data_IF_630765847436
#
_entry.id   IF_630765847436
#
_cell.length_a   1.000
_cell.length_b   1.000
_cell.length_c   1.000
_cell.angle_alpha   90.00
_cell.angle_beta   90.00
_cell.angle_gamma   90.00
#
_symmetry.space_group_name_H-M   'P 1'
#
loop_
_entity.id
_entity.type
_entity.pdbx_description
1 polymer ?
#
# COMPACT_ATOMS: atom_id res chain seq x y z
N UNK A 1 -35.63 -11.28 30.00
CA UNK A 1 -35.87 -12.16 28.94
C UNK A 1 -36.56 -12.64 28.15
N UNK A 2 -36.58 -12.25 26.38
CA UNK A 2 -37.85 -12.18 25.70
C UNK A 2 -37.97 -13.98 25.46
N UNK A 3 -38.79 -14.79 25.39
CA UNK A 3 -38.74 -16.04 25.21
C UNK A 3 -37.97 -16.61 23.84
N UNK A 4 -38.36 -15.90 22.90
CA UNK A 4 -37.15 -16.46 21.82
C UNK A 4 -35.97 -16.80 22.13
N UNK A 5 -35.23 -15.80 23.02
CA UNK A 5 -33.81 -15.52 23.15
C UNK A 5 -33.59 -16.53 23.83
N UNK A 6 -34.62 -16.90 24.78
CA UNK A 6 -33.78 -18.11 25.94
C UNK A 6 -34.21 -19.54 25.23
N UNK A 7 -35.28 -19.69 24.40
CA UNK A 7 -34.87 -20.69 23.99
C UNK A 7 -34.26 -21.27 22.71
N UNK A 8 -33.90 -20.13 21.92
CA UNK A 8 -32.25 -20.04 21.13
C UNK A 8 -31.02 -20.93 21.64
N UNK A 9 -30.97 -19.66 22.58
CA UNK A 9 -29.64 -20.03 23.47
C UNK A 9 -29.64 -21.88 24.44
N UNK A 10 -30.99 -21.59 24.78
CA UNK A 10 -30.93 -23.16 24.96
C UNK A 10 -30.70 -24.37 23.82
N UNK A 11 -31.16 -23.91 22.60
CA UNK A 11 -30.99 -24.68 21.75
C UNK A 11 -29.50 -25.00 21.40
N UNK A 12 -28.56 -23.82 21.22
CA UNK A 12 -27.28 -23.97 20.88
C UNK A 12 -26.34 -24.30 21.94
N UNK A 13 -26.64 -24.44 23.19
CA UNK A 13 -25.78 -24.96 24.36
C UNK A 13 -26.50 -25.79 25.06
N UNK A 14 -27.68 -26.72 24.59
CA UNK A 14 -27.97 -27.74 25.92
C UNK A 14 -27.29 -29.56 24.84
N UNK A 15 -26.77 -29.93 26.04
CA UNK A 15 -26.13 -30.85 26.20
C UNK A 15 -26.51 -32.20 25.27
N UNK A 16 -28.08 -32.41 25.82
CA UNK A 16 -28.54 -34.01 25.54
C UNK A 16 -29.65 -33.58 23.92
N UNK A 17 -28.92 -32.48 22.90
CA UNK A 17 -29.08 -32.71 21.57
C UNK A 17 -28.65 -33.64 20.88
N UNK A 18 -29.24 -34.76 19.69
CA UNK A 18 -28.32 -35.31 18.79
C UNK A 18 -27.55 -34.87 18.31
N UNK A 19 -25.81 -35.45 18.60
CA UNK A 19 -24.90 -35.39 18.41
C UNK A 19 -24.49 -34.29 16.54
N UNK A 20 -25.70 -34.85 15.50
CA UNK A 20 -25.84 -33.99 13.80
C UNK A 20 -25.99 -32.65 14.54
N UNK A 21 -26.87 -31.94 14.91
CA UNK A 21 -27.52 -30.46 15.64
C UNK A 21 -26.03 -29.70 15.76
N UNK A 22 -25.73 -30.23 16.30
CA UNK A 22 -24.18 -29.43 17.32
C UNK A 22 -22.71 -29.22 16.15
N UNK A 23 -22.76 -30.46 15.43
CA UNK A 23 -22.05 -30.89 14.34
C UNK A 23 -22.06 -29.70 12.88
N UNK A 24 -23.40 -29.61 12.77
CA UNK A 24 -24.10 -28.81 12.31
C UNK A 24 -23.93 -27.04 12.51
N UNK A 25 -23.98 -26.78 13.68
CA UNK A 25 -23.79 -25.59 14.07
C UNK A 25 -22.37 -25.66 14.80
N UNK A 26 -21.71 -26.37 14.77
CA UNK A 26 -20.28 -25.71 15.23
C UNK A 26 -19.40 -25.62 13.46
N UNK A 27 -19.58 -26.52 12.72
CA UNK A 27 -19.68 -26.01 11.08
C UNK A 27 -19.41 -24.81 10.68
N UNK A 28 -20.86 -24.60 10.56
CA UNK A 28 -21.40 -22.83 10.97
C UNK A 28 -20.95 -22.00 11.37
N UNK A 29 -20.35 -21.95 12.73
CA UNK A 29 -19.66 -21.22 13.37
C UNK A 29 -18.05 -20.51 12.62
N UNK A 30 -17.74 -22.41 12.66
CA UNK A 30 -16.21 -22.42 12.22
C UNK A 30 -16.02 -22.02 10.43
N UNK A 31 -16.54 -21.91 10.02
CA UNK A 31 -16.85 -21.51 8.71
C UNK A 31 -16.66 -20.28 8.55
N UNK A 32 -17.86 -19.19 9.60
CA UNK A 32 -17.83 -17.85 9.99
C UNK A 32 -16.67 -17.15 10.47
N UNK A 33 -15.90 -18.11 11.43
CA UNK A 33 -15.07 -18.16 12.31
C UNK A 33 -13.96 -17.97 11.12
N UNK A 34 -13.87 -18.78 10.41
CA UNK A 34 -12.25 -18.81 8.91
C UNK A 34 -12.36 -17.64 8.22
N UNK A 35 -13.93 -17.47 7.71
CA UNK A 35 -13.96 -16.07 6.72
C UNK A 35 -14.25 -14.72 7.26
N UNK A 36 -14.22 -14.51 9.15
CA UNK A 36 -13.65 -13.35 9.32
C UNK A 36 -12.50 -13.24 9.64
N UNK A 37 -11.76 -14.28 10.17
CA UNK A 37 -10.15 -14.17 10.41
C UNK A 37 -9.88 -13.82 8.88
N UNK A 38 -10.00 -14.70 7.85
CA UNK A 38 -9.61 -14.59 6.95
C UNK A 38 -9.78 -12.56 6.35
N UNK A 39 -10.90 -11.63 6.63
CA UNK A 39 -11.00 -10.67 5.96
C UNK A 39 -10.10 -9.77 6.83
N UNK A 40 -10.06 -10.34 8.47
CA UNK A 40 -8.96 -9.07 9.15
C UNK A 40 -7.27 -9.59 8.83
N UNK A 41 -7.12 -10.64 8.20
CA UNK A 41 -5.65 -10.75 7.67
C UNK A 41 -5.68 -10.47 6.83
N UNK A 42 -6.69 -10.42 5.87
CA UNK A 42 -6.43 -9.45 4.42
C UNK A 42 -6.23 -8.44 4.79
N UNK A 43 -6.86 -7.80 5.47
CA UNK A 43 -6.73 -6.43 5.47
C UNK A 43 -5.86 -5.81 6.23
N UNK A 44 -5.18 -6.85 7.45
CA UNK A 44 -4.01 -6.16 7.85
C UNK A 44 -2.85 -6.26 6.71
N UNK A 45 -2.74 -7.20 6.05
CA UNK A 45 -1.67 -7.08 4.71
C UNK A 45 -1.83 -6.14 4.45
N UNK A 46 -2.88 -5.73 3.43
CA UNK A 46 -3.01 -4.68 2.82
C UNK A 46 -2.09 -3.26 3.06
N UNK A 47 -2.56 -2.92 4.45
CA UNK A 47 -2.80 -2.03 5.63
C UNK A 47 -1.03 -1.91 5.88
N UNK A 48 -0.48 -3.11 5.85
CA UNK A 48 1.14 -3.62 5.98
C UNK A 48 1.70 -3.10 4.90
N UNK A 49 1.05 -3.48 3.83
CA UNK A 49 1.83 -3.16 2.49
C UNK A 49 1.67 -1.50 2.07
N UNK A 50 0.26 -1.00 1.79
CA UNK A 50 0.09 0.43 2.44
C UNK A 50 0.65 1.21 3.08
N UNK A 51 1.54 0.83 4.19
CA UNK A 51 2.20 1.50 5.25
C UNK A 51 3.55 1.72 4.64
N UNK A 52 4.56 0.80 3.92
CA UNK A 52 5.69 0.79 3.81
C UNK A 52 5.72 1.27 2.48
N UNK A 53 4.81 1.51 1.56
CA UNK A 53 4.89 2.24 -0.05
C UNK A 53 5.11 3.66 0.59
N UNK A 54 3.68 4.29 1.27
CA UNK A 54 3.70 5.50 1.64
C UNK A 54 4.85 6.06 2.62
N UNK A 55 5.50 4.96 3.39
CA UNK A 55 6.51 5.59 3.99
C UNK A 55 7.41 5.68 3.65
N UNK A 56 8.49 4.99 2.61
CA UNK A 56 9.00 4.71 1.50
C UNK A 56 9.38 5.75 0.51
N UNK A 57 7.73 6.90 -0.12
CA UNK A 57 7.64 7.63 -0.77
C UNK A 57 7.87 8.76 -0.12
N UNK A 58 7.23 8.57 1.27
CA UNK A 58 7.39 9.66 1.99
C UNK A 58 8.79 10.43 2.74
N UNK A 59 9.79 9.59 2.66
CA UNK A 59 11.31 9.39 3.07
C UNK A 59 12.10 10.24 1.51
N UNK A 60 11.93 9.39 0.42
CA UNK A 60 12.68 9.88 -0.66
C UNK A 60 11.89 11.19 -1.31
N UNK A 61 10.57 11.30 -1.20
CA UNK A 61 9.89 12.43 -1.69
C UNK A 61 9.70 13.41 -1.19
N UNK A 62 9.79 14.48 -1.60
CA UNK A 62 9.52 16.05 -1.27
C UNK A 62 7.80 16.02 -1.18
N UNK A 63 7.51 17.23 0.36
CA UNK A 63 6.42 17.62 0.11
C UNK A 63 5.69 18.09 -0.95
N UNK A 64 6.20 18.77 -1.78
CA UNK A 64 6.15 19.90 -3.19
C UNK A 64 7.37 19.51 -3.92
N UNK A 65 6.83 19.36 -4.97
CA UNK A 65 7.71 19.49 -6.24
C UNK A 65 7.43 20.93 -6.64
N UNK A 66 7.69 21.89 -6.92
CA UNK A 66 8.03 22.88 -7.98
C UNK A 66 9.05 22.83 -9.53
N UNK A 67 8.14 22.73 -10.57
CA UNK A 67 8.42 22.49 -11.63
C UNK A 67 7.88 23.86 -12.60
N UNK A 68 9.11 24.09 -13.48
CA UNK A 68 8.26 25.25 -14.47
C UNK A 68 6.99 24.59 -15.17
N UNK A 69 5.95 25.49 -15.43
CA UNK A 69 4.68 25.27 -16.78
C UNK A 69 5.38 25.41 -17.69
N UNK A 70 6.68 25.86 -18.25
CA UNK A 70 6.82 26.07 -19.71
C UNK A 70 8.28 26.15 -19.39
N UNK A 71 9.32 25.30 -20.84
CA UNK A 71 10.19 25.17 -20.36
C UNK A 71 10.55 23.46 -19.93
N UNK A 72 12.12 23.63 -19.56
CA UNK A 72 12.82 22.71 -19.25
C UNK A 72 13.43 23.32 -17.88
N UNK A 73 13.79 24.58 -17.83
CA UNK A 73 14.60 25.14 -16.07
C UNK A 73 14.02 26.20 -16.19
N UNK A 74 14.29 26.92 -15.01
CA UNK A 74 13.81 28.55 -14.78
C UNK A 74 14.85 28.93 -13.52
N UNK A 75 14.64 30.10 -12.71
CA UNK A 75 15.89 30.60 -12.16
C UNK A 75 15.36 30.71 -10.79
N UNK A 76 16.16 30.63 -9.82
CA UNK A 76 15.59 30.58 -8.05
C UNK A 76 15.33 31.71 -8.20
N UNK A 77 15.42 32.86 -8.51
CA UNK A 77 15.08 34.31 -8.07
C UNK A 77 13.73 34.62 -8.98
N UNK A 78 13.14 33.35 -9.73
CA UNK A 78 11.63 33.60 -10.23
C UNK A 78 10.64 33.18 -9.00
N UNK A 79 11.26 32.55 -7.62
CA UNK A 79 10.17 31.79 -6.92
C UNK A 79 10.20 32.96 -5.45
N UNK A 80 9.30 33.05 -4.81
CA UNK A 80 9.18 33.65 -3.72
C UNK A 80 9.90 32.70 -2.19
N UNK A 81 11.36 33.08 -2.31
CA UNK A 81 11.86 31.70 -1.63
C UNK A 81 12.23 32.29 -0.78
N UNK A 82 12.26 33.63 -0.06
CA UNK A 82 12.08 34.15 1.41
C UNK A 82 10.90 33.74 2.45
N UNK A 83 9.46 33.47 1.48
CA UNK A 83 8.59 33.70 1.89
C UNK A 83 7.90 32.13 2.18
N UNK A 84 8.74 31.25 1.50
CA UNK A 84 8.44 29.96 1.48
C UNK A 84 9.50 29.26 2.63
N UNK A 85 10.32 29.97 2.28
CA UNK A 85 11.54 29.23 3.90
C UNK A 85 10.86 29.54 4.67
N UNK A 86 9.96 30.28 5.20
CA UNK A 86 9.57 30.30 6.46
C UNK A 86 8.66 29.00 6.92
N UNK A 87 8.19 28.47 6.31
CA UNK A 87 7.58 26.93 6.25
C UNK A 87 8.46 26.35 5.66
N UNK A 88 9.14 25.97 4.48
CA UNK A 88 9.26 25.10 4.14
C UNK A 88 11.00 24.75 4.27
N UNK A 89 11.56 23.71 4.18
CA UNK A 89 12.99 23.44 3.53
C UNK A 89 12.90 23.38 2.39
N UNK A 90 13.85 24.33 1.48
CA UNK A 90 14.21 24.51 0.42
C UNK A 90 15.40 23.74 -0.08
N UNK A 91 15.10 22.98 -1.35
CA UNK A 91 16.26 22.63 -1.81
C UNK A 91 16.09 22.30 -3.45
N UNK A 92 17.15 22.98 -4.13
CA UNK A 92 17.19 22.88 -5.82
C UNK A 92 18.05 21.90 -6.09
N UNK A 93 17.29 21.59 -7.44
CA UNK A 93 17.82 20.36 -7.92
C UNK A 93 17.54 20.12 -9.52
N UNK A 94 18.64 19.94 -10.21
CA UNK A 94 18.97 19.75 -11.58
C UNK A 94 18.77 18.00 -12.24
N UNK A 95 17.58 17.37 -12.78
CA UNK A 95 17.36 16.44 -13.13
C UNK A 95 17.48 16.29 -14.75
N UNK A 96 18.01 15.25 -14.95
CA UNK A 96 18.18 15.03 -16.65
C UNK A 96 18.63 13.70 -16.58
N UNK A 97 18.33 13.21 -18.50
CA UNK A 97 18.74 11.71 -18.51
C UNK A 97 19.72 11.99 -19.00
N UNK A 98 20.89 11.42 -18.59
CA UNK A 98 22.46 11.56 -19.00
C UNK A 98 22.48 9.79 -19.73
N UNK A 99 23.49 10.07 -20.44
CA UNK A 99 24.57 8.52 -20.79
C UNK A 99 25.80 8.27 -20.26
N UNK A 100 25.79 7.49 -19.81
CA UNK A 100 26.75 6.94 -18.51
C UNK A 100 28.01 5.71 -19.77
N UNK A 101 28.70 5.94 -19.32
CA UNK A 101 30.03 4.39 -19.52
C UNK A 101 30.69 4.16 -18.28
N UNK A 102 30.95 3.10 -17.89
CA UNK A 102 31.75 2.22 -17.06
C UNK A 102 32.00 0.98 -17.09
N UNK A 103 33.48 1.06 -17.57
CA UNK A 103 34.15 -0.30 -17.37
C UNK A 103 34.09 -0.77 -19.06
N UNK A 104 33.85 -0.12 -19.77
CA UNK A 104 33.54 -0.63 -21.22
C UNK A 104 31.75 -0.63 -21.26
N UNK A 105 31.29 -0.90 -20.26
CA UNK A 105 30.02 -0.77 -20.45
C UNK A 105 28.98 0.39 -20.56
N UNK A 106 27.98 0.17 -21.19
CA UNK A 106 26.89 1.27 -21.57
C UNK A 106 25.13 1.71 -21.47
N UNK A 107 25.14 2.98 -20.80
CA UNK A 107 23.36 2.89 -20.66
C UNK A 107 23.29 4.39 -20.29
N UNK A 108 21.23 4.41 -20.13
CA UNK A 108 20.77 5.44 -19.90
C UNK A 108 20.22 5.61 -18.52
N UNK A 109 20.24 6.94 -17.67
CA UNK A 109 20.05 7.32 -16.34
C UNK A 109 19.75 8.49 -16.04
N UNK A 110 18.85 8.57 -15.01
CA UNK A 110 18.39 9.55 -14.66
C UNK A 110 19.80 10.32 -13.18
N UNK A 111 20.56 11.29 -14.06
CA UNK A 111 21.11 12.15 -12.77
C UNK A 111 20.87 13.19 -12.54
N UNK A 112 20.47 13.17 -10.41
CA UNK A 112 20.46 14.22 -10.48
C UNK A 112 21.24 14.76 -9.49
N UNK A 113 21.22 16.05 -9.62
CA UNK A 113 22.32 16.93 -9.39
C UNK A 113 21.61 17.57 -7.96
N UNK A 114 22.05 17.32 -6.63
CA UNK A 114 22.00 17.52 -5.21
C UNK A 114 22.55 18.94 -4.47
N UNK A 115 21.87 20.08 -3.67
CA UNK A 115 22.29 21.48 -3.75
C UNK A 115 22.45 21.01 -1.82
N UNK A 116 22.06 20.01 -1.22
CA UNK A 116 22.04 19.80 0.56
C UNK A 116 23.45 19.03 1.08
N UNK A 117 23.66 19.23 2.53
CA UNK A 117 24.94 18.92 3.41
C UNK A 117 24.81 17.37 2.79
N UNK A 118 24.27 16.89 2.14
CA UNK A 118 24.87 15.34 1.46
C UNK A 118 25.55 15.51 0.73
N UNK A 119 25.70 16.58 -0.10
CA UNK A 119 26.51 17.64 -1.36
C UNK A 119 28.25 16.90 -0.38
N UNK A 120 28.29 17.49 0.35
CA UNK A 120 29.61 17.49 1.12
C UNK A 120 30.28 16.45 1.19
N UNK A 121 29.55 14.98 1.62
CA UNK A 121 29.75 13.80 1.12
C UNK A 121 29.97 12.90 -0.68
N UNK A 122 29.92 13.72 -1.34
CA UNK A 122 29.95 13.86 -2.40
C UNK A 122 31.01 13.85 -3.25
N UNK A 123 31.51 14.67 -2.38
CA UNK A 123 32.85 15.89 -2.44
C UNK A 123 34.13 14.92 -2.18
N UNK A 124 35.48 14.69 -2.88
CA UNK A 124 37.02 14.05 -2.26
C UNK A 124 37.58 14.82 -2.63
N UNK A 125 37.71 16.18 -2.24
CA UNK A 125 38.98 17.33 -3.14
C UNK A 125 37.90 17.90 -4.08
N UNK A 126 39.07 17.79 -5.47
CA UNK A 126 38.18 18.17 -6.21
C UNK A 126 37.59 16.77 -6.98
N UNK A 127 37.53 15.74 -6.68
CA UNK A 127 36.83 14.09 -7.47
C UNK A 127 35.01 14.28 -7.09
N UNK A 128 34.09 14.48 -7.87
CA UNK A 128 33.25 14.36 -7.98
C UNK A 128 32.57 12.97 -7.59
N UNK A 129 31.86 12.53 -6.77
CA UNK A 129 31.28 10.86 -5.90
C UNK A 129 29.98 10.46 -6.55
N UNK A 130 29.55 9.56 -6.64
CA UNK A 130 27.91 9.05 -7.15
C UNK A 130 27.81 8.50 -6.42
N UNK A 131 26.28 8.28 -5.88
CA UNK A 131 25.56 7.33 -5.83
C UNK A 131 24.61 6.65 -6.56
N UNK A 132 24.56 5.54 -6.59
CA UNK A 132 24.06 4.76 -7.75
C UNK A 132 22.75 4.10 -7.45
N UNK A 133 21.33 4.05 -8.41
CA UNK A 133 20.78 3.45 -7.88
C UNK A 133 20.92 1.92 -8.62
N UNK A 134 20.28 0.05 -7.70
CA UNK A 134 20.40 -0.75 -7.80
C UNK A 134 20.65 -1.25 -9.28
N UNK A 135 19.23 -0.74 -10.23
CA UNK A 135 19.34 -1.13 -11.65
C UNK A 135 20.62 -0.79 -12.63
N UNK A 136 20.82 0.81 -12.64
CA UNK A 136 21.96 0.91 -13.41
C UNK A 136 23.32 0.62 -12.89
N UNK A 137 23.55 0.23 -11.26
CA UNK A 137 25.10 -0.33 -10.85
C UNK A 137 25.08 -1.74 -11.19
N UNK A 138 23.52 -2.40 -11.30
CA UNK A 138 23.69 -4.00 -12.41
C UNK A 138 24.15 -3.85 -13.65
N UNK A 139 23.29 -3.07 -14.24
CA UNK A 139 23.03 -2.90 -15.59
C UNK A 139 25.01 -2.67 -16.05
N UNK A 140 25.71 -1.73 -15.51
CA UNK A 140 26.81 -1.17 -15.45
C UNK A 140 28.12 -1.99 -15.03
N UNK A 141 27.24 -3.17 -14.32
CA UNK A 141 28.60 -3.55 -12.95
C UNK A 141 29.32 -3.15 -11.92
N UNK A 142 28.68 -1.94 -11.80
CA UNK A 142 29.33 -0.64 -11.18
C UNK A 142 29.52 -1.73 -9.39
N UNK A 143 30.71 -1.25 -9.24
CA UNK A 143 31.14 -2.25 -7.88
C UNK A 143 31.98 -0.26 -7.01
N UNK A 144 31.12 -0.21 -6.22
CA UNK A 144 31.98 1.03 -5.51
C UNK A 144 33.71 0.86 -4.66
N UNK A 145 33.49 -0.72 -4.71
CA UNK A 145 35.11 -1.05 -4.40
C UNK A 145 36.03 -1.30 -5.28
N UNK A 146 36.04 -0.92 -6.42
CA UNK A 146 36.93 -0.55 -7.42
C UNK A 146 37.41 1.28 -7.89
N UNK A 147 38.39 1.02 -8.26
CA UNK A 147 38.83 2.42 -8.22
C UNK A 147 38.36 3.31 -9.70
N UNK A 148 37.38 2.64 -10.74
CA UNK A 148 37.16 2.63 -11.60
C UNK A 148 36.40 3.80 -11.41
N UNK A 149 36.56 5.14 -12.63
CA UNK A 149 35.27 5.95 -12.62
C UNK A 149 34.22 5.87 -13.73
N UNK A 150 33.24 6.25 -13.19
CA UNK A 150 32.04 6.58 -14.40
C UNK A 150 31.96 7.88 -15.10
N UNK A 151 31.77 7.77 -16.31
CA UNK A 151 31.73 9.19 -17.41
C UNK A 151 29.90 9.24 -17.51
N UNK A 152 29.79 10.24 -17.16
CA UNK A 152 28.44 10.96 -17.30
C UNK A 152 28.56 12.09 -18.81
N UNK A 153 27.79 11.63 -19.95
CA UNK A 153 27.81 13.08 -21.23
C UNK A 153 26.39 13.02 -21.65
N UNK A 154 26.61 14.50 -21.85
CA UNK A 154 25.25 15.39 -22.31
C UNK A 154 25.63 16.01 -23.69
N UNK A 155 24.63 16.50 -24.19
CA UNK A 155 24.73 17.20 -25.60
C UNK A 155 24.96 18.26 -24.98
N UNK A 156 26.11 19.00 -25.62
CA UNK A 156 25.92 20.76 -25.46
C UNK A 156 25.13 21.73 -25.86
N UNK A 157 25.06 22.48 -25.30
CA UNK A 157 23.45 23.48 -25.48
C UNK A 157 24.08 24.18 -26.67
N UNK A 158 25.24 24.81 -26.83
CA UNK A 158 25.59 25.79 -27.64
C UNK A 158 26.67 24.97 -28.89
N UNK A 159 26.93 23.48 -28.77
CA UNK A 159 27.95 23.34 -29.74
C UNK A 159 26.55 22.98 -31.15
N UNK A 160 26.99 23.13 -32.23
CA UNK A 160 26.47 22.61 -33.59
C UNK A 160 27.03 21.03 -33.82
N UNK A 161 25.86 20.25 -34.15
CA UNK A 161 26.22 19.04 -34.46
C UNK A 161 27.07 18.63 -35.75
N UNK A 162 28.10 18.44 -35.83
CA UNK A 162 28.94 18.08 -36.57
C UNK A 162 29.14 16.18 -37.04
N UNK A 163 28.96 15.72 -38.14
CA UNK A 163 28.81 14.62 -38.87
C UNK A 163 30.35 13.93 -38.50
N UNK A 164 31.36 14.74 -38.45
CA UNK A 164 32.97 14.28 -38.83
C UNK A 164 33.19 13.82 -37.41
N UNK A 165 32.79 14.95 -36.42
CA UNK A 165 33.26 14.55 -34.91
C UNK A 165 31.81 14.55 -33.97
N UNK A 166 31.10 13.64 -33.82
CA UNK A 166 30.01 14.11 -33.06
C UNK A 166 30.35 13.95 -31.45
N UNK A 167 31.14 13.48 -31.24
CA UNK A 167 31.25 13.20 -29.59
C UNK A 167 32.17 15.15 -29.39
N UNK A 168 32.48 15.80 -30.02
CA UNK A 168 33.07 17.00 -30.06
C UNK A 168 31.24 17.90 -29.37
N UNK A 169 30.20 17.42 -29.71
CA UNK A 169 28.73 17.90 -29.34
C UNK A 169 28.45 17.17 -28.38
N UNK A 170 29.35 16.23 -27.69
CA UNK A 170 29.02 16.14 -25.89
C UNK A 170 29.46 16.58 -24.93
N UNK A 171 29.42 17.33 -23.83
CA UNK A 171 29.79 17.32 -22.61
C UNK A 171 29.81 16.15 -21.69
N UNK A 172 31.67 15.99 -21.20
CA UNK A 172 31.27 14.72 -20.03
C UNK A 172 31.71 15.01 -19.36
N UNK A 173 31.15 14.58 -17.58
CA UNK A 173 32.03 14.89 -16.17
C UNK A 173 32.53 13.06 -15.82
N UNK A 174 33.61 12.90 -15.19
CA UNK A 174 33.92 12.12 -14.53
C UNK A 174 33.58 12.03 -12.91
N UNK A 175 32.66 10.74 -13.14
CA UNK A 175 32.29 10.55 -10.97
C UNK A 175 32.78 9.44 -10.69
N UNK A 176 33.49 9.09 -9.55
CA UNK A 176 33.60 8.27 -9.12
C UNK A 176 32.51 7.22 -8.16
N UNK A 177 32.06 6.09 -8.65
CA UNK A 177 31.32 5.42 -7.68
C UNK A 177 31.78 5.30 -5.90
N UNK A 178 30.41 5.58 -4.87
CA UNK A 178 30.85 5.71 -3.79
C UNK A 178 29.38 4.59 -3.03
N UNK A 179 28.84 4.66 -3.43
CA UNK A 179 27.30 3.70 -3.13
C UNK A 179 26.50 3.26 -3.97
N UNK A 180 26.00 1.84 -3.87
CA UNK A 180 24.92 1.65 -4.47
C UNK A 180 23.61 1.92 -3.43
N UNK A 181 22.78 2.63 -3.43
CA UNK A 181 22.23 2.83 -2.71
C UNK A 181 20.64 2.06 -2.64
N UNK A 182 20.03 1.46 -1.34
CA UNK A 182 18.75 0.52 -1.68
C UNK A 182 17.39 1.48 -2.24
N UNK A 183 16.65 0.87 -3.22
CA UNK A 183 15.91 1.89 -4.09
C UNK A 183 14.43 1.25 -3.35
N UNK A 184 13.55 2.17 -2.51
CA UNK A 184 12.54 1.79 -2.41
C UNK A 184 11.17 1.53 -3.58
N UNK A 185 11.94 1.97 -4.80
CA UNK A 185 11.11 2.15 -5.64
C UNK A 185 11.97 1.77 -7.00
N UNK A 186 10.92 1.24 -7.61
CA UNK A 186 11.60 0.75 -9.43
C UNK A 186 11.82 1.91 -9.82
N UNK A 187 11.22 3.32 -9.59
CA UNK A 187 11.49 4.29 -10.00
C UNK A 187 13.05 4.93 -10.10
N UNK A 188 13.82 4.75 -8.91
CA UNK A 188 15.08 4.96 -8.04
C UNK A 188 15.70 4.23 -8.91
N UNK A 189 15.40 2.90 -9.47
CA UNK A 189 16.52 2.38 -9.72
C UNK A 189 17.87 2.80 -10.67
N UNK A 190 17.14 3.87 -11.83
CA UNK A 190 17.99 4.39 -13.16
C UNK A 190 18.27 5.62 -12.67
N UNK A 191 17.92 5.89 -11.20
CA UNK A 191 18.48 7.41 -10.55
C UNK A 191 20.41 7.32 -10.38
N UNK A 192 20.87 8.29 -10.82
CA UNK A 192 22.48 8.51 -10.30
C UNK A 192 22.46 9.86 -9.26
N UNK A 193 23.20 9.81 -8.25
CA UNK A 193 23.17 10.97 -7.30
C UNK A 193 24.30 12.03 -7.12
N UNK A 194 24.36 12.89 -7.81
CA UNK A 194 25.64 13.25 -7.48
C UNK A 194 25.19 15.30 -7.39
N UNK A 195 26.58 15.89 -7.23
CA UNK A 195 26.38 17.15 -6.39
C UNK A 195 26.00 18.32 -7.71
N UNK A 196 25.40 19.18 -7.50
CA UNK A 196 24.58 19.87 -8.31
C UNK A 196 25.20 20.68 -9.38
N UNK A 197 27.05 21.12 -9.00
CA UNK A 197 27.54 21.95 -9.76
C UNK A 197 28.29 21.49 -10.73
N UNK A 198 28.03 19.69 -10.41
CA UNK A 198 28.50 18.77 -11.49
C UNK A 198 27.52 18.63 -12.86
N UNK A 199 26.30 18.90 -11.99
CA UNK A 199 25.37 18.89 -13.56
C UNK A 199 25.12 19.98 -14.44
N UNK A 200 25.43 21.57 -13.39
CA UNK A 200 25.58 22.76 -13.75
C UNK A 200 27.14 22.67 -15.42
N UNK A 201 27.91 22.18 -14.35
CA UNK A 201 29.10 22.08 -15.60
C UNK A 201 29.07 20.55 -16.58
N UNK A 202 28.05 19.80 -16.21
CA UNK A 202 27.78 18.80 -17.88
C UNK A 202 26.78 19.35 -18.52
N UNK A 203 25.38 20.28 -18.15
CA UNK A 203 24.63 20.93 -18.71
C UNK A 203 24.57 21.82 -19.30
N UNK A 204 25.54 22.65 -19.32
CA UNK A 204 26.07 24.26 -19.05
C UNK A 204 24.54 25.44 -19.04
N UNK A 205 24.36 24.99 -17.26
CA UNK A 205 23.37 25.91 -16.90
C UNK A 205 23.88 26.53 -15.54
N UNK A 206 23.06 27.72 -15.57
CA UNK A 206 23.81 28.91 -14.62
C UNK A 206 23.68 28.60 -13.16
N UNK A 207 24.17 29.25 -12.27
CA UNK A 207 24.45 28.98 -10.74
C UNK A 207 22.89 29.44 -10.06
N UNK A 208 22.04 30.03 -10.15
CA UNK A 208 20.61 30.06 -10.45
C UNK A 208 19.33 29.36 -11.15
N UNK A 209 20.28 28.29 -12.22
CA UNK A 209 19.26 27.91 -12.69
C UNK A 209 19.06 26.18 -12.13
N UNK A 210 17.48 25.89 -12.29
CA UNK A 210 17.04 24.80 -11.47
C UNK A 210 15.99 24.18 -12.47
N UNK A 211 15.88 22.53 -12.98
CA UNK A 211 14.75 22.00 -13.51
C UNK A 211 13.53 21.85 -12.22
N UNK A 212 13.91 21.93 -10.74
CA UNK A 212 12.92 21.89 -9.85
C UNK A 212 13.14 22.27 -8.84
N UNK A 213 12.14 22.74 -8.09
CA UNK A 213 12.60 22.94 -6.45
C UNK A 213 11.79 21.82 -5.33
N UNK A 214 12.50 21.40 -4.99
CA UNK A 214 11.79 20.63 -3.61
C UNK A 214 11.99 21.29 -2.34
N UNK A 215 10.25 21.23 -2.15
CA UNK A 215 10.00 21.72 -0.49
C UNK A 215 9.60 20.52 0.70
N UNK A 216 10.16 20.60 1.61
CA UNK A 216 9.91 19.40 2.86
C UNK A 216 9.26 20.44 4.15
N UNK A 217 8.55 20.36 4.43
CA UNK A 217 7.97 21.14 5.39
C UNK A 217 6.55 20.54 5.93
N UNK A 218 5.55 20.93 6.48
CA UNK A 218 3.96 20.62 6.49
C UNK A 218 3.27 20.59 5.63
N UNK A 219 3.17 19.38 4.76
CA UNK A 219 1.99 19.16 4.08
C UNK A 219 0.84 19.58 4.53
N UNK A 220 -0.12 20.40 3.54
CA UNK A 220 -1.28 20.68 3.50
C UNK A 220 -1.66 22.34 3.41
N UNK A 221 -0.08 23.12 2.81
CA UNK A 221 -0.39 24.73 3.05
C UNK A 221 -0.77 24.25 1.65
N UNK A 222 -1.23 25.63 1.33
CA UNK A 222 -1.90 26.43 -0.02
C UNK A 222 -0.89 27.25 -0.44
N UNK A 223 0.05 26.65 -1.75
CA UNK A 223 0.69 26.89 -2.11
C UNK A 223 0.16 27.63 -3.75
N UNK A 224 0.48 29.22 -3.76
CA UNK A 224 0.51 29.73 -4.85
C UNK A 224 0.87 30.58 -5.34
N UNK A 225 2.11 29.83 -6.68
CA UNK A 225 3.11 30.33 -7.45
C UNK A 225 2.47 31.16 -8.43
N UNK A 226 1.24 31.07 -8.85
CA UNK A 226 1.19 31.86 -9.96
C UNK A 226 0.85 30.60 -11.00
N UNK A 227 0.81 31.11 -12.93
CA UNK A 227 0.67 29.98 -13.72
C UNK A 227 1.85 29.70 -14.38
N UNK A 228 3.03 30.35 -13.99
CA UNK A 228 4.19 30.31 -14.07
C UNK A 228 5.00 29.01 -14.10
N UNK A 229 4.29 28.55 -12.56
CA UNK A 229 4.75 27.02 -12.04
C UNK A 229 3.47 26.01 -11.86
N UNK A 230 4.12 25.11 -12.12
CA UNK A 230 3.36 23.23 -11.70
C UNK A 230 3.52 23.03 -10.43
N UNK A 231 2.96 23.25 -9.43
CA UNK A 231 3.48 22.17 -8.05
C UNK A 231 2.75 21.11 -7.97
N UNK A 232 3.14 20.08 -7.80
CA UNK A 232 3.27 19.04 -8.21
C UNK A 232 3.41 18.11 -6.01
N UNK A 233 1.87 17.84 -5.78
CA UNK A 233 2.54 17.27 -4.23
C UNK A 233 2.93 15.68 -4.10
N UNK A 234 2.71 15.02 -3.49
CA UNK A 234 3.30 13.66 -3.57
C UNK A 234 2.25 12.84 -4.05
N UNK A 235 1.13 13.02 -4.31
CA UNK A 235 0.29 12.32 -5.51
C UNK A 235 0.62 12.38 -6.56
N UNK A 236 0.47 13.89 -6.57
CA UNK A 236 1.18 14.33 -8.64
C UNK A 236 2.42 13.73 -8.81
N UNK A 237 3.36 13.76 -8.02
CA UNK A 237 4.69 13.51 -8.50
C UNK A 237 5.15 11.48 -8.78
N UNK A 238 4.09 10.91 -8.51
CA UNK A 238 4.10 9.48 -9.16
C UNK A 238 2.41 8.97 -9.18
N UNK A 239 2.12 9.31 -10.32
CA UNK A 239 0.34 9.32 -10.39
C UNK A 239 0.52 7.69 -10.23
N UNK A 240 1.27 7.02 -10.96
CA UNK A 240 1.00 5.74 -11.32
C UNK A 240 1.10 4.78 -10.01
N UNK A 241 2.09 4.95 -9.30
CA UNK A 241 2.16 4.59 -8.09
C UNK A 241 0.75 4.42 -7.46
N UNK A 242 0.46 5.36 -7.52
CA UNK A 242 -0.93 5.97 -6.90
C UNK A 242 -2.36 4.83 -7.51
N UNK A 243 -2.09 5.24 -9.05
CA UNK A 243 -2.97 4.38 -9.63
C UNK A 243 -3.09 3.21 -9.38
N UNK A 244 -1.90 2.63 -9.38
CA UNK A 244 -1.60 0.62 -9.32
C UNK A 244 -2.23 0.81 -7.63
N UNK A 245 -1.74 1.82 -6.69
CA UNK A 245 -2.74 1.27 -5.35
C UNK A 245 -3.69 1.22 -5.23
N UNK A 246 -4.51 2.25 -6.40
CA UNK A 246 -6.35 2.38 -6.31
C UNK A 246 -6.94 0.85 -6.95
N UNK A 247 -6.34 0.36 -7.81
CA UNK A 247 -6.56 -0.61 -8.55
C UNK A 247 -6.05 -1.94 -7.70
N UNK A 248 -4.97 -1.96 -6.95
CA UNK A 248 -5.07 -3.10 -6.17
C UNK A 248 -6.02 -2.88 -4.52
N UNK A 249 -5.91 -1.99 -4.29
CA UNK A 249 -7.58 -1.87 -3.59
C UNK A 249 -9.06 -2.41 -3.90
N UNK A 250 -9.24 -1.63 -5.21
CA UNK A 250 -10.25 -2.92 -6.02
C UNK A 250 -10.19 -3.68 -5.69
N UNK A 251 -9.50 -4.55 -6.30
CA UNK A 251 -8.63 -6.20 -6.54
C UNK A 251 -9.60 -6.90 -4.91
N UNK A 252 -8.85 -6.22 -3.67
CA UNK A 252 -8.79 -6.56 -2.27
C UNK A 252 -10.57 -6.53 -2.07
N UNK A 253 -10.85 -5.43 -2.49
CA UNK A 253 -12.52 -5.26 -1.99
C UNK A 253 -13.38 -6.01 -2.87
N UNK A 254 -13.09 -6.70 -3.82
CA UNK A 254 -13.35 -7.47 -4.89
C UNK A 254 -13.69 -8.75 -3.83
N UNK A 255 -12.15 -9.20 -3.65
CA UNK A 255 -11.73 -10.54 -2.78
C UNK A 255 -12.85 -10.38 -1.44
N UNK A 256 -12.63 -9.42 -0.76
CA UNK A 256 -13.62 -9.24 0.27
C UNK A 256 -15.07 -9.52 -0.04
N UNK A 257 -15.32 -9.01 -0.72
CA UNK A 257 -17.16 -8.95 -1.45
C UNK A 257 -17.10 -10.78 -1.42
N UNK A 258 -16.26 -11.42 -2.13
CA UNK A 258 -16.37 -13.30 -2.46
C UNK A 258 -16.31 -13.57 -1.26
N UNK A 259 -15.58 -13.54 0.10
CA UNK A 259 -15.47 -14.02 1.00
C UNK A 259 -16.94 -13.45 1.83
N UNK A 260 -17.25 -12.59 2.07
CA UNK A 260 -18.53 -12.01 2.51
C UNK A 260 -19.62 -12.64 1.93
N UNK A 261 -19.91 -13.27 0.42
CA UNK A 261 -20.49 -13.67 -0.19
C UNK A 261 -20.43 -15.63 0.40
N UNK A 262 -19.37 -15.88 0.63
CA UNK A 262 -19.03 -17.16 0.91
C UNK A 262 -19.51 -17.73 2.60
N UNK A 263 -19.23 -16.19 3.42
CA UNK A 263 -19.82 -16.61 4.58
C UNK A 263 -21.25 -16.43 4.47
N UNK A 264 -22.05 -16.01 3.84
CA UNK A 264 -23.65 -15.59 3.35
C UNK A 264 -24.04 -16.79 3.01
N UNK A 265 -23.40 -17.75 2.38
CA UNK A 265 -24.17 -19.24 2.02
C UNK A 265 -23.63 -20.39 2.88
N UNK A 266 -23.00 -19.88 3.72
CA UNK A 266 -22.68 -20.81 4.48
C UNK A 266 -23.65 -20.96 6.22
N UNK A 267 -23.65 -19.24 6.39
CA UNK A 267 -25.19 -19.13 7.20
C UNK A 267 -26.15 -20.02 6.49
N UNK A 268 -26.67 -19.20 5.30
CA UNK A 268 -27.93 -19.74 4.93
C UNK A 268 -28.46 -21.70 4.61
N UNK A 269 -27.06 -22.15 3.86
CA UNK A 269 -27.00 -23.19 4.11
C UNK A 269 -27.33 -24.02 5.47
N UNK A 270 -26.45 -23.59 6.62
CA UNK A 270 -26.43 -24.42 7.33
C UNK A 270 -27.72 -23.71 8.29
N UNK A 271 -28.51 -22.55 8.43
CA UNK A 271 -29.66 -22.37 9.22
C UNK A 271 -30.85 -23.31 8.38
N UNK A 272 -30.74 -23.26 6.86
CA UNK A 272 -31.70 -24.61 6.24
C UNK A 272 -31.53 -25.28 6.91
N UNK A 273 -30.44 -26.27 7.24
CA UNK A 273 -30.30 -27.89 7.32
C UNK A 273 -30.61 -28.15 8.81
N UNK A 274 -30.26 -26.82 10.01
CA UNK A 274 -31.27 -26.99 11.16
C UNK A 274 -32.42 -26.78 11.05
N UNK A 275 -33.14 -26.26 10.54
CA UNK A 275 -34.23 -25.68 10.09
C UNK A 275 -35.16 -27.29 10.29
N UNK A 276 -34.69 -28.28 9.10
CA UNK A 276 -35.03 -29.36 8.96
C UNK A 276 -34.94 -30.70 9.67
N UNK A 277 -33.91 -30.03 10.57
CA UNK A 277 -33.60 -31.05 11.34
C UNK A 277 -34.37 -31.33 12.69
N UNK A 278 -34.57 -29.74 12.84
CA UNK A 278 -35.46 -29.31 14.21
C UNK A 278 -37.16 -29.62 13.84
N UNK A 279 -37.32 -30.12 13.01
CA UNK A 279 -38.90 -30.04 12.42
C UNK A 279 -39.67 -30.37 13.57
N UNK A 280 -39.27 -31.75 14.36
CA UNK A 280 -39.87 -32.42 15.73
C UNK A 280 -40.33 -31.35 16.56
N UNK A 281 -39.17 -30.95 16.68
CA UNK A 281 -39.55 -29.50 17.47
C UNK A 281 -40.20 -28.59 17.49
N UNK A 282 -40.32 -28.16 16.08
CA UNK A 282 -41.19 -27.47 15.38
C UNK A 282 -43.08 -27.35 15.52
N UNK A 283 -42.96 -28.83 15.38
CA UNK A 283 -44.75 -29.08 15.41
C UNK A 283 -45.26 -29.66 17.26
N UNK A 284 -43.85 -29.65 17.56
CA UNK A 284 -44.37 -29.47 18.82
C UNK A 284 -44.53 -28.14 19.57
N UNK A 285 -44.03 -27.39 19.40
CA UNK A 285 -43.88 -26.24 19.45
C UNK A 285 -46.04 -25.43 18.83
N UNK A 286 -45.81 -25.87 17.75
CA UNK A 286 -47.28 -25.78 17.22
C UNK A 286 -48.24 -26.10 17.89
N UNK A 287 -48.01 -27.55 18.29
CA UNK A 287 -49.23 -27.99 19.41
C UNK A 287 -49.01 -27.44 20.85
N UNK A 288 -48.34 -26.91 21.62
CA UNK A 288 -48.24 -25.79 22.41
C UNK A 288 -48.69 -24.45 22.07
N UNK A 289 -49.10 -24.29 20.90
CA UNK A 289 -49.82 -23.09 20.31
C UNK A 289 -49.18 -21.69 19.80
N UNK A 290 -47.62 -22.21 19.66
CA UNK A 290 -46.94 -21.48 19.07
C UNK A 290 -47.01 -20.86 18.15
N UNK A 291 -47.11 -19.48 17.86
CA UNK A 291 -47.20 -19.24 16.08
C UNK A 291 -45.97 -19.16 15.51
N UNK A 292 -46.29 -19.13 14.02
CA UNK A 292 -45.24 -19.37 13.20
C UNK A 292 -44.09 -17.74 12.95
N UNK A 293 -44.61 -16.60 13.58
CA UNK A 293 -43.56 -15.83 13.41
C UNK A 293 -43.12 -15.81 15.08
N UNK A 294 -43.31 -16.98 16.04
CA UNK A 294 -42.80 -17.11 17.19
C UNK A 294 -41.36 -17.82 16.64
N UNK A 295 -42.03 -19.00 16.09
CA UNK A 295 -41.14 -19.60 15.57
C UNK A 295 -39.73 -19.45 14.60
N UNK A 296 -40.21 -18.46 13.84
CA UNK A 296 -39.46 -17.68 13.10
C UNK A 296 -37.85 -17.14 13.73
N UNK A 297 -38.55 -16.22 14.59
CA UNK A 297 -37.89 -15.34 15.58
C UNK A 297 -36.96 -16.23 16.32
N UNK A 298 -37.42 -17.36 16.72
CA UNK A 298 -36.50 -18.37 17.67
C UNK A 298 -35.17 -19.31 16.60
N UNK A 299 -35.70 -19.05 15.43
CA UNK A 299 -34.36 -19.74 14.62
C UNK A 299 -33.83 -18.64 13.62
N UNK A 300 -34.27 -17.56 13.90
CA UNK A 300 -33.76 -16.31 13.30
C UNK A 300 -32.23 -16.01 14.63
N UNK A 301 -33.05 -15.86 15.54
CA UNK A 301 -32.23 -15.41 16.79
C UNK A 301 -31.02 -16.85 17.11
N UNK A 302 -31.34 -17.82 17.09
CA UNK A 302 -30.28 -18.94 16.93
C UNK A 302 -29.42 -19.00 16.22
N UNK A 303 -29.74 -18.93 14.40
CA UNK A 303 -28.82 -18.34 13.71
C UNK A 303 -27.95 -17.10 13.61
N UNK A 304 -28.19 -16.20 14.22
CA UNK A 304 -27.61 -15.20 14.68
C UNK A 304 -26.63 -15.32 15.66
N UNK A 305 -27.08 -15.76 16.85
CA UNK A 305 -26.14 -16.40 17.71
C UNK A 305 -24.99 -17.28 16.95
N UNK A 306 -25.28 -18.17 16.20
CA UNK A 306 -24.13 -19.02 15.61
C UNK A 306 -23.29 -18.17 14.94
N UNK A 307 -23.47 -17.14 14.04
CA UNK A 307 -23.08 -15.99 13.53
C UNK A 307 -21.96 -15.51 14.15
N UNK A 308 -22.87 -14.40 15.68
CA UNK A 308 -22.03 -14.12 16.53
C UNK A 308 -20.55 -14.67 16.88
N UNK A 309 -20.81 -15.94 17.42
CA UNK A 309 -20.14 -17.04 18.19
C UNK A 309 -18.75 -17.43 17.08
N UNK A 310 -19.56 -17.47 15.45
CA UNK A 310 -18.09 -17.80 14.68
C UNK A 310 -17.32 -16.23 14.16
N UNK A 311 -17.99 -14.96 14.46
CA UNK A 311 -17.47 -13.67 14.09
C UNK A 311 -16.65 -13.57 15.63
N UNK A 312 -17.12 -13.25 16.64
CA UNK A 312 -15.89 -13.45 17.91
C UNK A 312 -14.82 -14.15 17.86
N UNK A 313 -15.06 -15.63 17.24
CA UNK A 313 -13.78 -16.98 17.21
C UNK A 313 -13.09 -16.48 16.13
N UNK A 314 -13.64 -15.76 15.02
CA UNK A 314 -12.81 -15.50 13.95
C UNK A 314 -12.01 -14.37 13.94
N UNK A 315 -12.57 -12.88 14.63
CA UNK A 315 -11.88 -11.86 15.05
C UNK A 315 -10.64 -12.27 16.28
N UNK A 316 -10.89 -13.25 17.31
CA UNK A 316 -9.68 -13.30 18.20
C UNK A 316 -8.60 -14.30 17.09
N UNK A 317 -9.14 -15.44 16.38
CA UNK A 317 -8.20 -15.97 15.61
C UNK A 317 -7.52 -15.10 14.59
N UNK A 318 -7.73 -14.26 13.95
CA UNK A 318 -7.51 -13.41 12.91
C UNK A 318 -6.28 -12.35 13.60
N UNK A 319 -6.80 -11.58 14.89
CA UNK A 319 -6.01 -10.33 15.40
C UNK A 319 -4.92 -11.49 16.25
N UNK A 320 -5.04 -12.57 16.58
CA UNK A 320 -4.29 -13.16 16.87
C UNK A 320 -3.08 -13.79 16.25
N UNK A 321 -3.28 -13.82 15.06
CA UNK A 321 -2.46 -14.26 13.94
C UNK A 321 -1.97 -12.69 13.37
N UNK A 322 -2.24 -11.81 12.96
CA UNK A 322 -1.45 -10.77 13.07
C UNK A 322 -1.17 -10.08 13.99
N UNK A 323 -1.17 -10.55 15.31
CA UNK A 323 -0.04 -9.78 16.18
C UNK A 323 1.26 -10.99 15.90
N UNK A 324 0.96 -11.86 16.25
CA UNK A 324 2.12 -12.85 16.02
C UNK A 324 3.03 -12.93 14.85
N UNK A 325 2.27 -12.55 13.55
CA UNK A 325 3.15 -11.96 12.44
C UNK A 325 4.14 -10.85 12.67
N UNK A 326 2.76 -10.04 13.37
CA UNK A 326 3.99 -8.80 13.36
C UNK A 326 4.67 -8.84 14.12
N UNK A 327 4.84 -9.57 15.49
CA UNK A 327 5.93 -9.58 16.20
C UNK A 327 6.90 -10.58 16.03
N UNK A 328 7.11 -11.99 15.81
CA UNK A 328 7.47 -12.80 15.29
C UNK A 328 7.96 -13.13 13.55
N UNK A 329 7.41 -12.06 12.49
CA UNK A 329 7.36 -12.58 11.52
C UNK A 329 7.73 -13.74 10.75
N UNK A 330 6.92 -14.68 10.94
CA UNK A 330 7.25 -16.02 11.01
C UNK A 330 7.07 -16.47 9.48
N UNK A 331 6.29 -15.73 8.69
CA UNK A 331 6.10 -15.65 7.50
C UNK A 331 7.20 -14.47 6.29
N UNK A 332 7.72 -15.07 5.86
CA UNK A 332 8.79 -14.21 5.63
C UNK A 332 8.88 -13.60 4.14
N UNK A 333 9.05 -12.94 3.15
CA UNK A 333 9.43 -12.79 2.14
C UNK A 333 10.48 -13.29 1.20
N UNK A 334 10.06 -13.74 -0.26
CA UNK A 334 10.99 -14.75 -0.69
C UNK A 334 12.08 -13.23 -1.41
N UNK A 335 13.19 -13.41 -1.54
CA UNK A 335 13.51 -12.11 -1.96
C UNK A 335 14.61 -11.27 -1.24
N UNK A 336 15.21 -10.21 -1.92
CA UNK A 336 16.29 -9.20 -0.90
C UNK A 336 15.10 -7.77 -1.36
N UNK A 337 14.08 -7.53 -0.32
CA UNK A 337 13.49 -6.59 -0.26
C UNK A 337 13.58 -5.92 1.17
N UNK A 338 13.16 -4.66 1.08
CA UNK A 338 13.79 -3.96 2.36
C UNK A 338 13.03 -4.15 3.87
N UNK A 339 12.16 -5.44 3.85
CA UNK A 339 11.80 -5.76 4.89
C UNK A 339 11.37 -7.37 4.79
N UNK A 340 12.48 -8.14 5.93
CA UNK A 340 12.35 -9.71 6.05
C UNK A 340 11.58 -10.15 6.23
N UNK A 341 10.35 -9.77 6.94
CA UNK A 341 8.94 -10.01 7.43
C UNK A 341 7.96 -9.43 6.81
N UNK A 342 6.99 -10.46 5.81
CA UNK A 342 5.55 -10.08 5.17
C UNK A 342 4.47 -9.02 6.24
N UNK A 343 4.98 -7.74 5.27
CA UNK A 343 3.83 -6.54 6.32
C UNK A 343 2.72 -6.93 6.72
N UNK A 344 2.80 -6.64 8.21
CA UNK A 344 1.40 -6.52 8.84
C UNK A 344 0.87 -5.62 9.67
N UNK A 345 -0.34 -4.52 9.54
CA UNK A 345 -0.34 -3.38 10.24
C UNK A 345 -2.27 -3.58 10.72
N UNK A 346 -2.18 -4.12 12.00
CA UNK A 346 -3.66 -3.89 12.60
C UNK A 346 -4.41 -2.15 12.58
N UNK A 347 -5.35 -2.08 11.54
CA UNK A 347 -6.30 -0.95 12.10
C UNK A 347 -7.44 -1.29 12.71
N UNK A 348 -8.07 -0.58 13.86
CA UNK A 348 -8.75 -0.70 14.69
C UNK A 348 -10.61 -1.00 13.82
N UNK A 349 -10.45 0.47 12.73
CA UNK A 349 -11.09 0.77 12.28
C UNK A 349 -11.91 -0.63 11.37
N UNK A 350 -10.52 -1.18 10.80
CA UNK A 350 -11.16 -2.27 9.61
C UNK A 350 -11.49 -3.17 10.75
N UNK A 351 -11.18 -3.90 12.05
CA UNK A 351 -11.92 -5.14 12.70
C UNK A 351 -13.32 -4.52 13.47
N UNK A 352 -13.68 -3.14 13.53
CA UNK A 352 -15.15 -2.50 13.60
C UNK A 352 -16.05 -2.74 12.41
N UNK A 353 -15.23 -2.26 11.46
CA UNK A 353 -16.11 -2.71 10.57
C UNK A 353 -16.73 -3.92 9.80
N UNK A 354 -15.14 -4.86 10.06
CA UNK A 354 -15.66 -6.71 9.97
C UNK A 354 -16.65 -6.99 10.59
N UNK A 355 -16.09 -6.51 12.07
CA UNK A 355 -17.06 -7.28 13.04
C UNK A 355 -18.69 -6.49 12.76
N UNK A 356 -19.29 -5.16 12.81
CA UNK A 356 -20.45 -4.71 11.93
C UNK A 356 -20.89 -5.16 10.95
N UNK A 357 -20.01 -5.36 9.58
CA UNK A 357 -20.74 -5.83 8.43
C UNK A 357 -20.86 -7.77 8.81
N UNK A 358 -20.40 -8.69 9.14
CA UNK A 358 -20.15 -9.74 9.16
C UNK A 358 -21.75 -10.20 10.35
N UNK A 359 -22.03 -9.29 11.46
CA UNK A 359 -23.06 -8.73 12.22
C UNK A 359 -24.73 -8.68 11.48
N UNK A 360 -24.32 -7.91 10.77
CA UNK A 360 -25.39 -7.30 10.14
C UNK A 360 -25.78 -8.44 9.17
N UNK A 361 -24.10 -8.50 7.94
CA UNK A 361 -25.02 -10.30 7.28
C UNK A 361 -25.46 -11.15 7.53
N UNK A 362 -24.96 -11.67 8.76
CA UNK A 362 -25.62 -12.83 9.65
C UNK A 362 -26.93 -12.69 10.14
N UNK A 363 -27.65 -11.76 10.41
CA UNK A 363 -28.41 -10.69 10.66
C UNK A 363 -30.12 -10.95 9.98
N UNK A 364 -29.17 -10.51 8.70
CA UNK A 364 -30.10 -10.54 7.61
C UNK A 364 -30.18 -11.62 7.06
N UNK A 365 -29.15 -12.75 6.81
CA UNK A 365 -29.37 -14.13 6.57
C UNK A 365 -30.66 -14.67 7.55
N UNK A 366 -30.32 -14.77 8.29
CA UNK A 366 -31.24 -15.38 9.49
C UNK A 366 -32.48 -14.94 9.85
N UNK A 367 -32.76 -13.74 9.37
CA UNK A 367 -34.21 -13.45 8.90
C UNK A 367 -34.87 -14.09 7.46
N UNK A 368 -33.92 -13.78 6.31
CA UNK A 368 -34.39 -14.36 5.28
C UNK A 368 -34.43 -15.94 5.20
N UNK A 369 -33.66 -16.75 5.53
CA UNK A 369 -33.66 -18.01 5.91
C UNK A 369 -35.03 -18.70 6.46
N UNK A 370 -35.38 -18.02 7.83
CA UNK A 370 -36.82 -18.03 8.75
C UNK A 370 -37.81 -18.06 7.70
N UNK A 371 -37.65 -16.91 7.18
CA UNK A 371 -39.04 -16.99 5.96
C UNK A 371 -39.17 -17.34 4.77
N UNK A 372 -38.04 -17.94 4.08
CA UNK A 372 -38.34 -18.96 3.11
C UNK A 372 -38.81 -20.28 3.13
N UNK A 373 -38.42 -21.28 4.44
CA UNK A 373 -38.81 -22.47 4.71
C UNK A 373 -39.91 -22.69 5.34
N UNK A 374 -40.45 -21.34 5.86
CA UNK A 374 -41.90 -21.62 6.68
C UNK A 374 -42.79 -21.14 6.05
N UNK A 375 -42.63 -20.56 4.78
CA UNK A 375 -43.75 -20.19 4.51
C UNK A 375 -43.80 -21.34 2.33
N UNK A 376 -43.44 -22.52 2.85
CA UNK A 376 -43.19 -23.45 1.80
C UNK A 376 -44.25 -24.52 2.12
N UNK A 377 -44.89 -24.77 3.20
CA UNK A 377 -45.90 -25.62 3.77
C UNK A 377 -47.50 -24.38 3.21
#
# INVERSE_FOLDING_TARGET
MKLPLYIAKRYLFAKKSHNVINIISAISAAGMAIGTAALIIILSVYNGFDNIIRQNLSESDPDYLILPSEGKTFNGSDLPISALAETFSISGIIEESVFITYGGNQGFAKARGVESSDSTSLWLGDIARARFGPGIASELGINPRFVESAFLYFPDRDAKFSPVNPEAALNNVRVKPVDVFTSATEFDNDLIIVPIELMRTLLGYGEDEFTAVELRGRAGAALDLGDDFVIMDRYHQHPEIYKMMKYEKAAIYLILIFIVIIISLNIFGSLSMLIIEKQGDIDTLHALGADDKLIRKIFALEGWLISLLGMVSGLVVGILTVVIQSRFGIVKLPGNYLVDAYPVALQWTDVLLTAAAVTAIGFIISLSAGRNRLLSR
#
